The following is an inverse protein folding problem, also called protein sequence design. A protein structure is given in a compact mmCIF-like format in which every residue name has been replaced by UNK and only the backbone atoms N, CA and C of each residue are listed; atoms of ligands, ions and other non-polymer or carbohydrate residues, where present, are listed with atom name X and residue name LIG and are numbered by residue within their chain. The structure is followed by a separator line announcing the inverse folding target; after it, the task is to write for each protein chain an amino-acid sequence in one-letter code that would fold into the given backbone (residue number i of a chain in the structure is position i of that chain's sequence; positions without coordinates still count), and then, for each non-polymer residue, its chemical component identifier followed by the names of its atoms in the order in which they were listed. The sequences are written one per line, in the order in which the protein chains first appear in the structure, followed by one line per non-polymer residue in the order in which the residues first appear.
data_IF_366045214626
#
_entry.id   IF_366045214626
#
_cell.length_a   1.000
_cell.length_b   1.000
_cell.length_c   1.000
_cell.angle_alpha   90.00
_cell.angle_beta   90.00
_cell.angle_gamma   90.00
#
_symmetry.space_group_name_H-M   'P 1'
#
loop_
_entity.id
_entity.type
_entity.pdbx_description
1 polymer ?
#
# COMPACT_ATOMS: atom_id res chain seq x y z
N UNK A 1 -13.08 -1.47 19.69
CA UNK A 1 -13.09 -2.31 18.86
C UNK A 1 -14.45 -2.93 17.99
N UNK A 2 -14.13 -3.00 16.71
CA UNK A 2 -15.27 -2.90 15.91
C UNK A 2 -15.04 -4.84 15.35
N UNK A 3 -16.02 -5.67 15.49
CA UNK A 3 -16.03 -6.43 14.81
C UNK A 3 -15.56 -6.93 13.75
N UNK A 4 -14.66 -7.62 13.13
CA UNK A 4 -14.57 -8.38 11.46
C UNK A 4 -15.52 -9.20 10.97
N UNK A 5 -15.96 -8.61 9.78
CA UNK A 5 -16.98 -9.35 8.95
C UNK A 5 -18.87 -8.39 9.10
N UNK A 6 -18.36 -7.00 9.75
CA UNK A 6 -19.98 -6.26 9.51
C UNK A 6 -20.13 -5.40 8.04
N UNK A 7 -18.82 -5.99 6.99
CA UNK A 7 -19.58 -5.26 5.32
C UNK A 7 -18.61 -3.72 5.43
N UNK A 8 -17.53 -3.24 6.03
CA UNK A 8 -16.85 -2.24 5.53
C UNK A 8 -16.03 -2.65 4.33
N UNK A 9 -15.62 -3.76 4.04
CA UNK A 9 -14.81 -4.06 2.90
C UNK A 9 -16.03 -3.59 1.57
N UNK A 10 -17.64 -3.98 1.80
CA UNK A 10 -18.18 -3.73 1.08
C UNK A 10 -18.96 -2.49 0.64
N UNK A 11 -19.49 -2.30 1.69
CA UNK A 11 -20.38 -0.64 1.80
C UNK A 11 -19.45 0.47 1.59
N UNK A 12 -18.22 0.14 1.73
CA UNK A 12 -17.68 1.97 1.96
C UNK A 12 -16.35 2.07 0.86
N UNK A 13 -15.76 0.95 1.01
CA UNK A 13 -13.90 1.13 0.95
C UNK A 13 -13.83 0.72 -0.97
N UNK A 14 -14.89 -0.27 -1.59
CA UNK A 14 -15.40 -0.73 -2.85
C UNK A 14 -15.49 0.00 -3.65
N UNK A 15 -16.97 0.90 -3.12
CA UNK A 15 -17.32 2.33 -3.97
C UNK A 15 -16.25 3.45 -4.28
N UNK A 16 -15.19 4.06 -3.16
CA UNK A 16 -14.41 4.67 -2.88
C UNK A 16 -13.38 4.41 -4.41
N UNK A 17 -12.75 3.26 -3.95
CA UNK A 17 -11.59 2.80 -4.85
C UNK A 17 -12.14 2.77 -6.38
N UNK A 18 -13.84 2.36 -6.55
CA UNK A 18 -14.12 2.26 -8.26
C UNK A 18 -14.37 3.67 -8.73
N UNK A 19 -14.78 4.51 -7.68
CA UNK A 19 -15.12 5.73 -8.28
C UNK A 19 -14.36 7.24 -7.73
N UNK A 20 -13.29 7.19 -6.77
CA UNK A 20 -12.94 8.49 -6.36
C UNK A 20 -11.85 8.74 -7.20
N UNK A 21 -12.05 10.04 -8.14
CA UNK A 21 -11.11 10.41 -8.74
C UNK A 21 -9.81 11.16 -8.19
N UNK A 22 -8.77 10.29 -7.31
CA UNK A 22 -7.71 10.82 -6.42
C UNK A 22 -7.02 9.51 -5.97
N UNK A 23 -5.11 10.28 -5.86
CA UNK A 23 -4.31 9.15 -5.57
C UNK A 23 -5.23 8.48 -3.94
N UNK A 24 -4.83 7.11 -3.62
CA UNK A 24 -5.15 6.82 -2.72
C UNK A 24 -4.28 5.31 -1.99
N UNK A 25 -3.99 5.22 -0.51
CA UNK A 25 -3.24 4.58 0.02
C UNK A 25 -4.56 3.76 0.53
N UNK A 26 -4.49 2.01 -0.09
CA UNK A 26 -5.44 0.94 0.71
C UNK A 26 -4.61 -0.24 1.30
N UNK A 27 -4.36 -0.36 2.84
CA UNK A 27 -4.35 -1.13 3.09
C UNK A 27 -5.24 -2.08 3.48
N UNK A 28 -4.72 -3.49 3.06
CA UNK A 28 -5.90 -4.65 2.19
C UNK A 28 -4.68 -6.13 2.76
N UNK A 29 -5.07 -6.35 4.04
CA UNK A 29 -4.06 -7.72 4.17
C UNK A 29 -4.78 -9.08 4.01
N UNK A 30 -6.45 -8.78 3.38
CA UNK A 30 -6.52 -9.94 2.39
C UNK A 30 -6.17 -10.03 1.41
N UNK A 31 -5.78 -8.99 0.56
CA UNK A 31 -6.04 -8.64 -1.09
C UNK A 31 -7.19 -8.55 -1.46
N UNK A 32 -8.79 -8.74 -1.13
CA UNK A 32 -9.91 -8.91 -1.74
C UNK A 32 -9.97 -7.00 -2.36
N UNK A 33 -9.55 -6.02 -1.70
CA UNK A 33 -9.89 -5.01 -2.83
C UNK A 33 -8.93 -4.68 -3.99
N UNK A 34 -7.76 -4.98 -3.77
CA UNK A 34 -6.77 -4.71 -4.93
C UNK A 34 -7.65 -6.14 -6.25
N UNK A 35 -7.70 -7.08 -5.60
CA UNK A 35 -8.21 -8.07 -6.72
C UNK A 35 -9.71 -7.46 -7.09
N UNK A 36 -10.68 -6.82 -6.46
CA UNK A 36 -11.60 -6.83 -6.44
C UNK A 36 -11.41 -4.79 -7.80
N UNK A 37 -10.98 -3.95 -6.85
CA UNK A 37 -11.12 -2.62 -7.73
C UNK A 37 -9.56 -2.43 -8.66
N UNK A 38 -8.36 -3.11 -8.39
CA UNK A 38 -7.13 -2.71 -8.84
C UNK A 38 -7.12 -2.31 -10.48
N UNK A 39 -7.83 -3.28 -11.21
CA UNK A 39 -7.87 -3.10 -12.77
C UNK A 39 -8.89 -1.89 -12.88
N UNK A 40 -9.96 -1.29 -12.32
CA UNK A 40 -10.51 -0.45 -12.10
C UNK A 40 -9.48 0.82 -11.54
N UNK A 41 -8.86 0.99 -10.82
CA UNK A 41 -7.57 1.48 -10.50
C UNK A 41 -6.73 2.53 -11.82
N UNK A 42 -6.42 1.57 -12.83
CA UNK A 42 -5.93 1.52 -13.43
C UNK A 42 -6.57 2.77 -14.59
N UNK A 43 -7.33 2.79 -14.88
CA UNK A 43 -8.26 3.66 -15.37
C UNK A 43 -7.96 5.29 -14.97
N UNK A 44 -7.60 5.52 -13.50
CA UNK A 44 -7.06 6.92 -13.00
C UNK A 44 -5.65 7.21 -12.86
N UNK A 45 -4.94 5.72 -13.45
CA UNK A 45 -3.29 5.95 -13.05
C UNK A 45 -2.62 5.08 -12.58
N UNK A 46 -1.51 4.81 -12.62
CA UNK A 46 -0.63 3.84 -12.18
C UNK A 46 -1.45 3.12 -10.75
N UNK A 47 -0.92 1.90 -10.36
CA UNK A 47 -1.32 0.90 -9.44
C UNK A 47 -0.19 0.25 -9.21
N UNK A 48 0.41 0.50 -7.75
CA UNK A 48 1.17 -0.22 -7.11
C UNK A 48 0.71 -1.15 -6.49
N UNK A 49 0.87 -2.38 -5.99
CA UNK A 49 0.38 -3.59 -5.20
C UNK A 49 1.37 -3.80 -4.63
N UNK A 50 1.87 -3.93 -3.16
CA UNK A 50 2.97 -4.18 -2.26
C UNK A 50 2.46 -5.74 -2.05
N UNK A 51 2.62 -6.21 -1.99
CA UNK A 51 2.58 -7.97 -1.70
C UNK A 51 3.43 -8.86 -1.58
N UNK A 52 4.21 -8.67 -0.54
CA UNK A 52 5.11 -9.39 0.05
C UNK A 52 5.30 -10.49 0.18
N UNK A 53 4.18 -11.13 0.01
CA UNK A 53 3.46 -12.67 0.94
C UNK A 53 2.50 -13.04 -0.27
N UNK A 54 2.63 -12.46 -1.65
CA UNK A 54 1.78 -13.24 -2.72
C UNK A 54 0.35 -13.49 -2.57
N UNK A 55 -0.71 -12.81 -1.28
CA UNK A 55 -1.77 -13.21 -0.94
C UNK A 55 -3.05 -13.02 -2.00
N UNK A 56 -2.54 -11.36 -2.81
CA UNK A 56 -3.43 -11.23 -4.06
C UNK A 56 -3.49 -12.17 -5.27
N UNK A 57 -2.33 -12.63 -5.59
CA UNK A 57 -1.72 -13.43 -6.90
C UNK A 57 -1.99 -12.52 -8.13
N UNK A 58 -1.62 -11.26 -7.84
CA UNK A 58 -1.15 -10.48 -8.41
C UNK A 58 0.17 -10.08 -8.61
N UNK A 59 0.58 -9.22 -9.83
CA UNK A 59 1.92 -8.92 -9.69
C UNK A 59 2.18 -7.87 -8.71
N UNK A 60 3.50 -8.20 -7.92
CA UNK A 60 3.40 -7.55 -6.73
C UNK A 60 4.53 -6.58 -6.75
N UNK A 61 4.17 -5.10 -6.55
CA UNK A 61 5.72 -3.79 -7.02
C UNK A 61 6.36 -4.17 -5.71
N UNK A 62 7.91 -4.03 -6.02
CA UNK A 62 8.65 -3.62 -4.48
C UNK A 62 9.15 -2.50 -4.37
N UNK A 63 9.34 -2.22 -3.23
CA UNK A 63 9.46 -0.89 -2.79
C UNK A 63 10.74 -1.29 -1.68
N UNK A 64 11.86 -0.65 -2.32
CA UNK A 64 13.41 -0.68 -1.33
C UNK A 64 13.41 0.08 -0.14
N UNK A 65 13.02 1.00 0.89
CA UNK A 65 13.54 1.92 1.56
C UNK A 65 14.67 2.32 2.00
N UNK A 66 15.82 1.52 1.29
CA UNK A 66 17.66 1.83 1.53
C UNK A 66 17.42 2.72 0.13
N UNK A 67 17.00 2.86 -0.71
CA UNK A 67 16.79 3.28 -2.09
C UNK A 67 16.47 5.18 -1.76
N UNK A 68 16.21 5.41 -0.66
CA UNK A 68 15.99 6.52 -0.47
C UNK A 68 17.13 7.13 0.57
N UNK A 69 18.04 6.26 0.85
CA UNK A 69 19.18 6.92 2.19
C UNK A 69 20.22 7.63 0.51
N UNK A 70 21.07 8.59 0.35
CA UNK A 70 21.98 9.18 0.10
C UNK A 70 22.98 8.82 0.83
N UNK A 71 24.36 8.43 0.45
CA UNK A 71 25.40 8.08 1.31
C UNK A 71 26.16 9.33 0.89
N UNK A 72 26.09 10.41 0.06
CA UNK A 72 27.00 11.76 0.00
C UNK A 72 25.75 12.78 0.85
N UNK A 73 24.49 12.51 1.06
CA UNK A 73 23.95 13.20 1.52
C UNK A 73 24.34 13.76 3.18
N UNK A 74 24.35 15.21 3.31
CA UNK A 74 24.31 15.36 4.50
C UNK A 74 23.48 14.94 5.89
N UNK A 75 22.17 14.38 5.67
CA UNK A 75 21.33 14.45 6.76
C UNK A 75 21.45 12.53 6.67
N UNK A 76 22.06 11.97 6.16
CA UNK A 76 21.92 10.49 6.04
C UNK A 76 22.18 9.53 7.31
N UNK A 77 22.37 9.90 8.31
CA UNK A 77 22.60 9.76 9.50
C UNK A 77 21.15 9.81 10.31
N UNK A 78 20.76 10.67 9.91
CA UNK A 78 19.43 10.92 10.48
C UNK A 78 18.38 9.89 10.05
N UNK A 79 18.43 10.18 8.34
CA UNK A 79 17.38 9.11 7.59
C UNK A 79 17.31 8.01 7.95
N UNK A 80 19.35 7.55 7.99
CA UNK A 80 19.37 5.88 8.76
C UNK A 80 18.63 6.01 10.16
N UNK A 81 18.48 6.48 11.16
CA UNK A 81 18.25 6.21 12.02
C UNK A 81 16.80 6.29 12.22
N UNK A 82 15.65 7.21 11.43
CA UNK A 82 14.23 7.43 11.03
C UNK A 82 13.94 5.63 10.30
N UNK A 83 14.76 5.80 9.83
CA UNK A 83 14.47 4.39 9.21
C UNK A 83 14.72 3.00 10.26
N UNK A 84 15.74 3.03 10.82
CA UNK A 84 15.74 2.50 12.05
C UNK A 84 14.75 1.99 12.63
N UNK A 85 14.26 2.83 13.43
CA UNK A 85 13.24 3.68 14.30
C UNK A 85 12.15 2.92 13.73
N UNK A 86 11.79 2.85 12.12
CA UNK A 86 10.43 2.38 11.68
C UNK A 86 10.58 0.66 11.70
N UNK A 87 11.42 0.15 12.05
CA UNK A 87 11.48 -1.13 12.12
C UNK A 87 10.79 -1.37 13.46
N UNK A 88 9.90 -2.62 13.38
CA UNK A 88 9.25 -3.26 14.60
C UNK A 88 10.21 -3.94 15.19
N UNK A 89 10.40 -3.35 16.35
CA UNK A 89 11.09 -4.71 17.02
C UNK A 89 10.13 -6.47 17.00
#
# INVERSE_FOLDING_TARGET
MAPTRTGKGVGTIIPNLLTADRSMICIDPKGENARIAGRARQKFGPVHILDPFGVTGLPSAAFNPLDQLDPAGLDVAEDASTLADARVR
#
